data_IF_644255315385
#
_entry.id   IF_644255315385
#
_cell.length_a   1.000
_cell.length_b   1.000
_cell.length_c   1.000
_cell.angle_alpha   90.00
_cell.angle_beta   90.00
_cell.angle_gamma   90.00
#
_symmetry.space_group_name_H-M   'P 1'
#
loop_
_entity.id
_entity.type
_entity.pdbx_description
1 polymer ?
#
# COMPACT_ATOMS: atom_id res chain seq x y z
N UNK A 1 30.63 -0.96 1.84
CA UNK A 1 29.40 -0.03 1.52
C UNK A 1 29.18 1.12 2.71
N UNK A 2 28.72 2.07 2.12
CA UNK A 2 28.97 3.19 3.46
C UNK A 2 27.71 2.80 3.94
N UNK A 3 27.65 3.43 5.42
CA UNK A 3 27.08 2.94 6.50
C UNK A 3 25.79 3.08 6.18
N UNK A 4 25.48 4.11 5.08
CA UNK A 4 24.00 4.72 4.81
C UNK A 4 23.09 3.76 4.40
N UNK A 5 23.46 2.92 3.19
CA UNK A 5 23.10 2.07 2.30
C UNK A 5 22.73 0.69 3.43
N UNK A 6 23.35 0.76 3.95
CA UNK A 6 23.68 -0.88 5.04
C UNK A 6 22.34 -0.71 6.01
N UNK A 7 21.77 0.64 6.35
CA UNK A 7 20.74 0.98 7.53
C UNK A 7 19.56 0.84 6.86
N UNK A 8 19.54 1.51 5.13
CA UNK A 8 18.76 1.54 4.08
C UNK A 8 18.21 0.00 3.92
N UNK A 9 18.75 -0.37 3.80
CA UNK A 9 18.85 -2.68 3.37
C UNK A 9 18.44 -2.62 4.29
N UNK A 10 18.82 -2.67 5.55
CA UNK A 10 18.36 -3.56 6.85
C UNK A 10 16.67 -3.13 7.09
N UNK A 11 16.23 -1.78 7.00
CA UNK A 11 14.91 -1.30 7.24
C UNK A 11 14.13 -1.86 6.48
N UNK A 12 14.66 -1.67 5.18
CA UNK A 12 13.95 -2.22 3.47
C UNK A 12 13.42 -3.64 4.28
N UNK A 13 14.41 -4.57 4.37
CA UNK A 13 14.29 -6.28 4.57
C UNK A 13 13.27 -5.86 5.99
N UNK A 14 13.02 -5.34 7.05
CA UNK A 14 12.67 -5.65 7.66
C UNK A 14 10.68 -5.11 7.73
N UNK A 15 10.90 -4.34 6.76
CA UNK A 15 9.73 -3.59 6.20
C UNK A 15 9.11 -5.08 5.33
N UNK A 16 9.86 -5.66 4.79
CA UNK A 16 8.92 -7.14 3.38
C UNK A 16 8.53 -7.85 4.83
N UNK A 17 9.69 -8.37 5.79
CA UNK A 17 9.39 -9.20 6.37
C UNK A 17 8.28 -9.38 7.16
N UNK A 18 7.83 -7.77 7.92
CA UNK A 18 7.38 -7.66 8.74
C UNK A 18 5.73 -7.33 7.49
N UNK A 19 5.67 -7.05 5.90
CA UNK A 19 4.71 -7.28 5.37
C UNK A 19 4.16 -8.67 5.02
N UNK A 20 5.22 -8.89 4.93
CA UNK A 20 5.16 -10.51 4.82
C UNK A 20 4.15 -11.35 6.18
N UNK A 21 4.63 -10.87 6.99
CA UNK A 21 4.47 -11.71 8.79
C UNK A 21 2.89 -11.32 8.86
N UNK A 22 2.41 -9.89 8.08
CA UNK A 22 0.59 -9.64 8.40
C UNK A 22 0.25 -10.25 7.27
N UNK A 23 0.59 -10.31 6.55
CA UNK A 23 -0.07 -10.89 5.29
C UNK A 23 -0.31 -12.56 5.87
N UNK A 24 0.84 -13.33 5.71
CA UNK A 24 0.38 -14.27 6.36
C UNK A 24 -0.59 -14.85 7.64
N UNK A 25 -0.24 -13.39 8.63
CA UNK A 25 -1.31 -13.93 9.40
C UNK A 25 -2.69 -13.32 9.47
N UNK A 26 -3.00 -13.02 8.74
CA UNK A 26 -4.45 -12.79 8.15
C UNK A 26 -4.62 -13.96 7.16
N UNK A 27 -4.12 -14.81 6.59
CA UNK A 27 -4.29 -15.80 6.27
C UNK A 27 -4.98 -17.19 7.00
N UNK A 28 -3.80 -17.05 8.10
CA UNK A 28 -3.76 -18.21 9.14
C UNK A 28 -5.11 -17.51 9.91
N UNK A 29 -5.38 -16.55 10.71
CA UNK A 29 -6.38 -16.19 11.65
C UNK A 29 -7.40 -15.81 10.95
N UNK A 30 -7.86 -15.55 9.67
CA UNK A 30 -8.83 -14.97 8.69
C UNK A 30 -9.21 -13.27 9.55
N UNK A 31 -10.16 -12.94 8.89
CA UNK A 31 -10.77 -11.81 9.11
C UNK A 31 -12.01 -11.37 10.32
N UNK A 32 -12.12 -9.91 10.55
CA UNK A 32 -13.09 -10.03 11.35
C UNK A 32 -12.66 -8.60 12.74
N UNK A 33 -13.35 -9.01 13.46
CA UNK A 33 -13.38 -8.13 14.96
C UNK A 33 -11.68 -8.40 15.90
N UNK A 34 -12.19 -10.02 15.33
CA UNK A 34 -11.01 -10.42 16.56
C UNK A 34 -10.14 -12.10 15.38
N UNK A 35 -10.47 -11.24 14.52
CA UNK A 35 -9.37 -12.02 13.34
C UNK A 35 -7.97 -10.45 13.19
N UNK A 36 -7.13 -11.34 12.61
CA UNK A 36 -6.00 -10.40 11.64
C UNK A 36 -6.90 -9.25 10.97
N UNK A 37 -6.34 -7.98 10.68
CA UNK A 37 -6.48 -6.94 10.11
C UNK A 37 -5.95 -7.41 8.56
N UNK A 38 -7.08 -6.53 7.77
CA UNK A 38 -6.16 -7.38 6.24
C UNK A 38 -5.28 -6.47 6.26
N UNK A 39 -4.32 -6.40 4.95
CA UNK A 39 -3.28 -5.73 4.19
C UNK A 39 -3.81 -4.42 4.47
N UNK A 40 -5.05 -3.87 3.58
CA UNK A 40 -5.48 -2.80 3.12
C UNK A 40 -5.86 -2.01 4.43
N UNK A 41 -5.94 -2.29 5.40
CA UNK A 41 -6.17 -1.53 6.33
C UNK A 41 -4.29 -0.86 6.79
N UNK A 42 -3.55 -1.60 6.61
CA UNK A 42 -2.55 -0.81 6.76
C UNK A 42 -1.26 0.28 5.52
N UNK A 43 -2.60 -0.18 4.57
CA UNK A 43 -2.25 0.60 3.16
C UNK A 43 -2.18 2.36 3.49
N UNK A 44 -1.28 3.21 3.54
CA UNK A 44 -1.26 4.59 3.40
C UNK A 44 -2.31 5.00 2.33
N UNK A 45 -2.12 4.80 0.89
CA UNK A 45 -2.82 5.02 0.27
C UNK A 45 -4.43 4.25 0.43
N UNK A 46 -4.84 3.51 1.40
CA UNK A 46 -6.49 3.38 1.00
C UNK A 46 -7.14 4.70 1.66
N UNK A 47 -6.42 5.94 2.46
CA UNK A 47 -7.38 6.88 2.46
C UNK A 47 -7.23 7.95 1.86
N UNK A 48 -6.57 7.61 0.45
CA UNK A 48 -7.00 8.71 -0.80
C UNK A 48 -8.02 8.39 -1.08
N UNK A 49 -8.35 6.91 -1.52
CA UNK A 49 -9.45 6.44 -2.12
C UNK A 49 -10.58 6.64 -1.25
N UNK A 50 -10.62 6.72 -0.08
CA UNK A 50 -11.57 6.84 1.11
C UNK A 50 -11.93 8.43 1.28
N UNK A 51 -11.13 8.80 1.02
CA UNK A 51 -11.19 11.17 1.08
C UNK A 51 -12.41 11.08 0.86
N UNK A 52 -12.16 11.02 -0.62
CA UNK A 52 -13.93 11.39 -1.68
C UNK A 52 -15.37 11.03 -1.07
N UNK A 53 -15.22 9.40 -1.07
CA UNK A 53 -16.20 8.83 -0.24
C UNK A 53 -16.89 9.52 1.08
N UNK A 54 -15.54 9.93 1.71
CA UNK A 54 -15.83 10.40 3.24
C UNK A 54 -16.37 11.81 3.34
N UNK A 55 -15.65 12.56 2.25
CA UNK A 55 -16.20 14.01 2.01
C UNK A 55 -17.67 14.19 1.40
N UNK A 56 -18.02 13.04 0.31
CA UNK A 56 -19.49 13.36 -0.05
C UNK A 56 -20.56 12.75 0.24
N UNK A 57 -20.21 11.34 1.13
CA UNK A 57 -21.30 11.02 1.88
C UNK A 57 -21.09 10.29 3.48
N UNK A 58 -20.02 11.44 4.00
CA UNK A 58 -20.05 10.85 5.27
C UNK A 58 -19.61 9.28 5.59
N UNK A 59 -19.20 8.08 4.51
CA UNK A 59 -18.95 6.84 5.10
C UNK A 59 -17.56 6.57 4.47
N UNK A 60 -17.19 5.56 5.13
CA UNK A 60 -15.98 4.92 4.59
C UNK A 60 -15.86 3.72 3.48
N UNK A 61 -15.21 3.61 2.55
CA UNK A 61 -15.31 2.18 1.64
C UNK A 61 -15.16 1.30 2.60
N UNK A 62 -16.12 -0.01 1.79
CA UNK A 62 -15.50 -1.30 2.54
C UNK A 62 -14.48 -1.80 2.76
N UNK A 63 -13.69 -2.14 3.60
CA UNK A 63 -12.33 -2.80 4.29
C UNK A 63 -10.85 -1.51 4.50
N UNK A 64 -11.99 0.19 4.23
CA UNK A 64 -10.88 1.35 4.88
C UNK A 64 -11.49 1.19 6.53
N UNK A 65 -10.37 1.64 7.35
CA UNK A 65 -10.62 2.35 8.70
C UNK A 65 -9.63 3.02 9.03
N UNK A 66 -10.11 3.34 9.95
CA UNK A 66 -9.60 4.71 10.68
C UNK A 66 -7.56 4.96 10.53
N UNK A 67 -7.31 3.65 11.12
CA UNK A 67 -5.82 3.21 10.36
C UNK A 67 -5.33 3.64 9.42
N UNK A 68 -6.02 4.28 8.21
CA UNK A 68 -5.81 4.19 6.90
C UNK A 68 -5.33 5.71 7.13
N UNK A 69 -6.67 6.70 7.88
CA UNK A 69 -6.07 7.83 7.68
C UNK A 69 -5.10 8.44 8.41
N UNK A 70 -4.52 7.36 9.62
CA UNK A 70 -3.62 7.51 10.39
C UNK A 70 -2.04 7.39 10.00
N UNK A 71 -2.46 6.47 8.89
CA UNK A 71 -1.26 6.18 8.68
C UNK A 71 -0.74 7.20 6.90
N UNK A 72 -1.62 7.47 6.59
CA UNK A 72 -1.88 8.57 5.46
C UNK A 72 -1.38 10.04 6.01
N UNK A 73 -1.69 10.64 7.29
CA UNK A 73 -1.63 11.65 7.88
C UNK A 73 -0.14 11.73 7.83
N UNK A 74 0.31 10.67 8.97
CA UNK A 74 1.72 10.48 9.30
C UNK A 74 2.78 9.96 7.53
N UNK A 75 2.63 9.39 7.07
CA UNK A 75 3.08 9.44 4.97
C UNK A 75 3.32 10.97 5.05
N UNK A 76 2.09 11.88 5.34
CA UNK A 76 2.15 13.55 4.40
C UNK A 76 3.08 14.45 5.35
N UNK A 77 2.63 13.94 6.70
CA UNK A 77 3.92 14.29 7.42
C UNK A 77 5.38 14.03 6.97
N UNK A 78 5.81 12.97 7.29
CA UNK A 78 6.60 12.29 6.82
C UNK A 78 7.71 12.79 5.63
N UNK A 79 6.56 13.37 4.50
CA UNK A 79 6.91 13.62 2.96
C UNK A 79 7.21 14.59 3.15
N UNK A 80 6.58 15.91 4.06
CA UNK A 80 7.23 17.43 4.44
C UNK A 80 7.55 17.55 4.40
N UNK A 81 8.55 16.52 6.07
CA UNK A 81 9.92 17.02 6.61
C UNK A 81 10.41 16.22 5.60
N UNK A 82 10.64 15.07 5.18
CA UNK A 82 11.67 14.33 4.28
C UNK A 82 11.62 13.85 2.78
N UNK A 83 10.79 14.30 2.25
CA UNK A 83 10.08 14.26 0.92
C UNK A 83 9.85 12.90 1.10
N UNK A 84 9.67 12.26 -0.74
CA UNK A 84 9.45 10.76 -0.78
C UNK A 84 10.68 9.89 0.07
N UNK A 85 10.81 9.80 1.33
CA UNK A 85 12.25 9.30 2.00
C UNK A 85 11.13 7.70 2.08
N UNK A 86 10.09 7.66 2.35
CA UNK A 86 8.97 6.91 2.53
C UNK A 86 9.28 5.38 1.44
N UNK A 87 9.37 5.91 0.29
CA UNK A 87 9.32 4.85 -0.82
C UNK A 87 11.14 4.47 -0.98
N UNK A 88 11.54 5.37 -0.97
CA UNK A 88 13.11 5.11 -0.28
C UNK A 88 13.79 3.87 0.71
N UNK A 89 12.77 4.13 2.07
CA UNK A 89 13.61 3.78 2.81
C UNK A 89 12.52 2.75 3.57
N UNK A 90 11.06 3.35 3.58
CA UNK A 90 10.24 2.36 4.58
C UNK A 90 9.57 1.58 3.27
N UNK A 91 8.63 1.51 2.36
CA UNK A 91 8.27 0.89 1.43
C UNK A 91 8.77 -0.55 0.86
N UNK A 92 7.71 -1.64 1.34
CA UNK A 92 7.90 -3.03 1.12
C UNK A 92 8.42 -3.13 -0.81
N UNK A 93 7.29 -2.53 -1.62
CA UNK A 93 7.32 -2.61 -2.64
C UNK A 93 8.34 -2.24 -3.05
N UNK A 94 8.95 -1.37 -2.58
CA UNK A 94 10.15 -0.31 -3.49
C UNK A 94 11.75 -1.16 -3.05
N UNK A 95 11.07 -2.24 -2.00
CA UNK A 95 12.15 -3.34 -1.75
C UNK A 95 12.56 -4.35 -2.72
N UNK A 96 11.09 -4.62 -2.86
CA UNK A 96 10.70 -6.03 -4.49
C UNK A 96 11.60 -5.53 -5.08
N UNK A 97 11.10 -4.44 -5.55
CA UNK A 97 11.89 -3.58 -6.89
C UNK A 97 13.29 -3.39 -7.18
N UNK A 98 13.67 -2.86 -6.04
CA UNK A 98 15.33 -2.73 -5.73
C UNK A 98 16.29 -4.13 -5.99
N UNK A 99 15.45 -5.17 -5.17
CA UNK A 99 15.67 -6.81 -5.72
C UNK A 99 15.70 -7.43 -6.87
N UNK A 100 14.37 -7.17 -7.47
CA UNK A 100 14.32 -7.85 -9.09
C UNK A 100 15.05 -7.12 -9.82
N UNK A 101 15.85 -5.90 -9.32
CA UNK A 101 16.44 -4.59 -10.54
C UNK A 101 18.00 -5.56 -9.95
N UNK A 102 18.44 -5.59 -8.69
CA UNK A 102 19.96 -6.27 -8.91
C UNK A 102 19.62 -7.75 -9.32
N UNK A 103 18.29 -8.52 -9.22
CA UNK A 103 18.55 -10.07 -9.79
C UNK A 103 18.55 -9.89 -10.93
N UNK A 104 18.08 -9.34 -11.90
CA UNK A 104 17.89 -8.85 -13.38
C UNK A 104 19.33 -8.43 -13.67
N UNK A 105 20.34 -7.44 -12.97
CA UNK A 105 21.60 -7.63 -13.22
C UNK A 105 22.65 -8.62 -13.54
N UNK A 106 22.37 -9.33 -12.44
CA UNK A 106 22.85 -10.51 -12.08
C UNK A 106 22.85 -11.46 -12.98
N UNK A 107 21.49 -11.65 -13.57
CA UNK A 107 21.23 -12.95 -13.99
C UNK A 107 21.18 -12.39 -15.72
N UNK A 108 20.64 -11.41 -15.85
CA UNK A 108 20.97 -11.05 -17.79
C UNK A 108 22.03 -9.79 -18.03
N UNK A 109 22.80 -9.13 -17.08
CA UNK A 109 24.00 -8.58 -17.02
C UNK A 109 23.34 -6.74 -17.47
N UNK A 110 22.42 -6.81 -17.26
CA UNK A 110 21.53 -5.36 -18.30
C UNK A 110 20.52 -5.07 -17.84
N UNK A 111 19.88 -3.85 -17.44
CA UNK A 111 18.72 -3.10 -17.64
C UNK A 111 18.73 -2.34 -18.87
N UNK A 112 17.20 -2.40 -19.12
CA UNK A 112 16.52 -1.22 -19.85
C UNK A 112 16.79 0.27 -19.37
N UNK A 113 17.29 1.16 -20.08
CA UNK A 113 17.46 2.47 -19.95
C UNK A 113 16.67 3.30 -21.22
N UNK A 114 15.83 3.49 -20.66
CA UNK A 114 14.55 4.56 -21.45
C UNK A 114 15.47 5.87 -21.51
N UNK A 115 15.07 6.22 -23.29
CA UNK A 115 16.03 7.47 -23.02
C UNK A 115 14.82 9.23 -22.40
N UNK A 116 15.45 9.98 -22.19
CA UNK A 116 14.51 11.12 -21.07
C UNK A 116 13.47 11.45 -21.47
N UNK A 117 13.19 11.68 -22.97
CA UNK A 117 12.05 11.84 -23.10
C UNK A 117 10.94 11.28 -23.19
N UNK A 118 11.04 9.65 -22.97
CA UNK A 118 10.17 8.61 -22.95
C UNK A 118 9.87 8.24 -21.38
N UNK A 119 10.92 8.05 -20.83
CA UNK A 119 11.20 8.30 -19.22
C UNK A 119 9.84 9.73 -18.54
N UNK A 120 10.71 10.65 -19.20
CA UNK A 120 9.69 11.79 -18.65
C UNK A 120 8.00 11.44 -18.54
N UNK A 121 7.39 11.29 -20.00
CA UNK A 121 6.10 11.05 -20.54
C UNK A 121 5.54 9.98 -19.42
N UNK A 122 6.31 9.03 -19.52
CA UNK A 122 5.65 7.41 -18.97
C UNK A 122 5.92 8.21 -17.24
N UNK A 123 6.50 8.68 -16.48
CA UNK A 123 6.61 9.26 -15.53
C UNK A 123 5.49 10.18 -15.11
N UNK A 124 4.47 10.62 -16.18
CA UNK A 124 3.47 10.78 -15.60
C UNK A 124 1.60 10.11 -15.64
N UNK A 125 2.09 8.42 -16.23
CA UNK A 125 1.30 7.50 -15.83
C UNK A 125 0.82 7.15 -14.50
N UNK A 126 1.59 7.75 -13.59
CA UNK A 126 1.47 7.85 -12.01
C UNK A 126 0.48 8.68 -11.79
N UNK A 127 0.21 9.86 -12.47
CA UNK A 127 -0.59 10.60 -12.33
C UNK A 127 -1.77 10.55 -12.68
N UNK A 128 -1.64 9.78 -13.96
CA UNK A 128 -2.94 9.13 -14.38
C UNK A 128 -3.56 8.00 -13.94
N UNK A 129 -2.77 7.66 -13.60
CA UNK A 129 -3.31 5.98 -12.42
C UNK A 129 -3.92 6.37 -11.17
N UNK A 130 -3.47 7.58 -10.47
CA UNK A 130 -3.88 8.11 -9.72
C UNK A 130 -5.92 8.97 -9.51
N UNK A 131 -5.47 9.90 -10.87
CA UNK A 131 -6.69 10.29 -11.29
C UNK A 131 -7.83 9.45 -11.32
N UNK A 132 -7.46 8.44 -12.54
CA UNK A 132 -8.36 7.07 -12.88
C UNK A 132 -9.09 5.87 -11.66
N UNK A 133 -7.90 5.79 -10.79
CA UNK A 133 -8.08 4.92 -9.24
C UNK A 133 -9.36 6.04 -8.78
N UNK A 134 -9.31 7.08 -8.27
CA UNK A 134 -9.59 8.11 -7.44
C UNK A 134 -11.57 8.23 -8.23
N UNK A 135 -11.28 8.36 -9.62
CA UNK A 135 -12.81 8.69 -9.83
C UNK A 135 -13.41 6.98 -10.48
N UNK A 136 -12.42 5.94 -10.38
CA UNK A 136 -13.46 4.98 -10.76
C UNK A 136 -13.79 3.96 -9.26
N UNK A 137 -12.55 4.21 -7.89
CA UNK A 137 -13.17 4.55 -6.46
C UNK A 137 -14.24 5.38 -6.30
N UNK A 138 -14.69 6.10 -7.01
CA UNK A 138 -16.08 7.34 -6.26
C UNK A 138 -17.11 6.86 -7.28
N UNK A 139 -17.16 6.00 -8.29
CA UNK A 139 -18.27 5.96 -8.99
C UNK A 139 -18.28 4.14 -8.72
N UNK A 140 -17.66 3.75 -8.86
CA UNK A 140 -18.19 1.97 -8.16
C UNK A 140 -18.14 1.64 -6.34
N UNK A 141 -17.89 2.76 -5.64
CA UNK A 141 -17.95 3.02 -4.40
C UNK A 141 -17.41 1.50 -3.72
N UNK A 142 -16.11 0.85 -4.41
CA UNK A 142 -15.10 0.13 -4.13
C UNK A 142 -14.08 0.46 -4.25
N UNK A 143 -13.00 -0.69 -3.38
CA UNK A 143 -11.56 0.18 -3.57
C UNK A 143 -11.24 -0.43 -5.23
N UNK A 144 -11.54 0.01 -6.00
CA UNK A 144 -10.92 -0.72 -7.41
C UNK A 144 -9.55 -1.31 -7.79
N UNK A 145 -8.94 -0.55 -7.02
CA UNK A 145 -6.98 -0.55 -7.20
C UNK A 145 -6.71 -1.89 -6.37
N UNK A 146 -7.55 -2.33 -5.72
CA UNK A 146 -7.20 -3.56 -4.83
C UNK A 146 -7.06 -4.64 -5.25
N UNK A 147 -7.68 -4.73 -6.49
CA UNK A 147 -7.44 -5.91 -7.52
C UNK A 147 -6.15 -5.83 -8.34
N UNK A 148 -5.80 -4.35 -8.45
CA UNK A 148 -4.27 -4.04 -9.32
C UNK A 148 -3.38 -4.14 -8.86
N UNK A 149 -3.42 -3.50 -7.22
CA UNK A 149 -2.26 -3.34 -6.33
C UNK A 149 -1.31 -4.05 -6.01
N UNK A 150 0.01 -4.55 -6.51
CA UNK A 150 1.23 -5.37 -6.68
C UNK A 150 1.48 -6.08 -5.18
N UNK A 151 1.04 -4.39 -4.16
CA UNK A 151 1.83 -4.65 -2.78
C UNK A 151 0.68 -5.97 -2.11
N UNK A 152 -0.84 -5.37 -2.30
CA UNK A 152 -1.66 -7.06 -1.83
C UNK A 152 -1.43 -8.29 -2.39
N UNK A 153 -1.03 -8.15 -4.06
CA UNK A 153 -1.02 -9.31 -4.71
C UNK A 153 0.69 -10.06 -3.93
N UNK A 154 1.35 -9.40 -4.16
CA UNK A 154 2.58 -10.16 -3.54
C UNK A 154 2.30 -10.77 -1.97
N UNK A 155 1.75 -9.78 -1.39
CA UNK A 155 1.76 -10.33 0.52
C UNK A 155 0.72 -10.69 0.81
N UNK A 156 -0.75 -11.59 -0.02
CA UNK A 156 -2.22 -11.72 0.17
C UNK A 156 -1.21 -13.21 0.44
N UNK A 157 -0.65 -13.87 -0.63
CA UNK A 157 -0.38 -15.33 -0.66
C UNK A 157 -1.48 -16.37 -1.12
N UNK A 158 -2.37 -15.83 -1.81
CA UNK A 158 -3.56 -16.86 -2.40
C UNK A 158 -3.32 -16.38 -3.76
N UNK A 159 -3.63 -17.21 -4.86
CA UNK A 159 -3.46 -17.26 -6.00
C UNK A 159 -4.44 -17.93 -7.06
N UNK A 160 -5.58 -18.03 -6.49
CA UNK A 160 -6.43 -18.91 -6.74
C UNK A 160 -7.12 -17.71 -8.13
N UNK A 161 -7.25 -16.49 -7.97
CA UNK A 161 -7.55 -15.94 -9.09
C UNK A 161 -6.48 -15.59 -10.40
N UNK A 162 -6.96 -14.78 -11.33
CA UNK A 162 -6.09 -15.23 -12.51
C UNK A 162 -5.19 -13.25 -12.72
N UNK A 163 -6.08 -12.59 -12.00
CA UNK A 163 -5.81 -11.47 -11.61
C UNK A 163 -4.66 -10.87 -11.32
N UNK A 164 -4.49 -11.40 -9.77
CA UNK A 164 -3.26 -11.11 -9.05
C UNK A 164 -2.22 -11.58 -9.54
N UNK A 165 -2.17 -12.78 -10.26
CA UNK A 165 -1.25 -13.49 -10.80
C UNK A 165 -0.51 -12.74 -11.80
N UNK A 166 -1.21 -11.91 -12.95
CA UNK A 166 -0.99 -10.96 -14.13
C UNK A 166 -0.30 -10.04 -13.27
N UNK A 167 -0.62 -9.64 -12.58
CA UNK A 167 -0.62 -7.93 -11.55
C UNK A 167 1.13 -8.52 -11.49
N UNK A 168 1.47 -9.91 -10.36
CA UNK A 168 2.60 -9.95 -10.08
C UNK A 168 3.56 -10.13 -11.08
N UNK A 169 3.63 -11.05 -12.57
CA UNK A 169 3.91 -11.11 -13.30
C UNK A 169 4.49 -10.16 -13.81
N UNK A 170 3.55 -9.07 -14.54
CA UNK A 170 3.66 -7.86 -15.03
C UNK A 170 4.67 -6.78 -13.94
N UNK A 171 4.44 -7.11 -13.01
CA UNK A 171 5.36 -5.89 -11.72
C UNK A 171 7.12 -6.76 -11.70
N UNK A 172 6.80 -8.13 -11.71
CA UNK A 172 8.24 -8.51 -11.83
C UNK A 172 8.65 -8.23 -13.07
N UNK A 173 8.28 -8.91 -14.12
CA UNK A 173 8.87 -8.17 -15.39
C UNK A 173 9.50 -7.04 -15.59
N UNK A 174 8.31 -6.14 -15.26
CA UNK A 174 8.52 -4.75 -15.46
C UNK A 174 10.06 -4.03 -14.68
N UNK A 175 9.75 -5.02 -13.02
CA UNK A 175 10.84 -4.49 -11.96
C UNK A 175 12.42 -4.96 -12.89
N UNK A 176 12.36 -6.15 -13.48
CA UNK A 176 13.72 -6.42 -14.25
C UNK A 176 14.13 -5.90 -15.41
N UNK A 177 12.87 -5.24 -15.91
CA UNK A 177 13.21 -4.57 -17.25
C UNK A 177 14.05 -3.66 -17.06
N UNK A 178 13.20 -2.98 -15.74
CA UNK A 178 13.20 -1.44 -15.50
C UNK A 178 13.98 -0.82 -14.15
N UNK A 179 14.38 -0.44 -13.46
CA UNK A 179 14.81 -0.71 -12.07
C UNK A 179 13.34 0.89 -11.75
N UNK A 180 12.98 -0.04 -10.47
CA UNK A 180 11.52 1.04 -9.85
C UNK A 180 10.57 1.04 -10.75
N UNK A 181 10.53 0.25 -11.74
CA UNK A 181 9.28 0.32 -12.58
C UNK A 181 8.03 0.54 -12.28
N UNK A 182 7.59 0.33 -11.54
CA UNK A 182 5.93 0.15 -10.63
C UNK A 182 6.39 2.17 -9.91
N UNK A 183 6.93 2.21 -9.04
CA UNK A 183 7.37 3.13 -8.16
C UNK A 183 7.36 4.18 -9.46
N UNK A 184 8.24 4.33 -10.50
CA UNK A 184 8.12 5.48 -11.78
C UNK A 184 7.25 5.61 -12.33
N UNK A 185 6.42 4.92 -12.90
CA UNK A 185 5.55 5.33 -14.11
C UNK A 185 3.99 4.63 -13.59
N UNK A 186 3.30 3.81 -12.25
CA UNK A 186 2.32 3.94 -12.41
C UNK A 186 1.82 3.89 -10.76
N UNK A 187 2.59 3.92 -9.62
CA UNK A 187 1.89 4.10 -8.32
C UNK A 187 1.66 5.20 -7.96
N UNK A 188 0.32 5.17 -7.48
CA UNK A 188 -1.10 6.84 -7.13
C UNK A 188 0.12 7.24 -6.14
N UNK A 189 0.33 6.09 -4.71
CA UNK A 189 0.95 6.88 -3.58
C UNK A 189 2.35 7.70 -4.19
N UNK A 190 3.20 7.12 -5.03
CA UNK A 190 4.38 7.58 -5.32
C UNK A 190 4.34 9.32 -5.62
N UNK A 191 3.22 9.10 -7.04
CA UNK A 191 3.10 10.37 -7.57
C UNK A 191 2.42 11.34 -6.70
N UNK A 192 1.56 11.39 -5.52
CA UNK A 192 1.48 11.85 -4.47
C UNK A 192 2.48 12.48 -3.75
N UNK A 193 2.80 11.49 -3.07
CA UNK A 193 4.04 12.00 -2.07
C UNK A 193 5.32 12.71 -2.65
N UNK A 194 5.42 12.25 -4.42
CA UNK A 194 6.73 12.77 -5.06
C UNK A 194 6.42 14.18 -5.21
N UNK A 195 5.08 15.03 -4.80
CA UNK A 195 4.96 16.17 -5.05
C UNK A 195 5.78 17.50 -3.86
N UNK A 196 5.82 16.31 -2.62
CA UNK A 196 6.45 17.15 -1.38
C UNK A 196 8.12 17.04 -1.59
N UNK A 197 8.50 16.72 -2.77
CA UNK A 197 10.03 16.73 -2.53
C UNK A 197 10.24 18.02 -2.87
N UNK A 198 10.08 19.18 -3.27
CA UNK A 198 10.13 20.53 -3.47
C UNK A 198 10.24 20.94 -1.71
N UNK A 199 9.63 20.19 -0.91
CA UNK A 199 9.75 20.56 0.73
C UNK A 199 10.49 20.00 1.48
N UNK A 200 10.51 18.58 0.81
CA UNK A 200 11.62 18.08 2.36
C UNK A 200 12.70 18.23 2.55
N UNK A 201 13.34 18.09 3.34
CA UNK A 201 15.26 18.50 3.56
C UNK A 201 15.91 17.12 3.30
N UNK A 202 15.48 15.98 3.12
CA UNK A 202 16.27 15.23 2.69
C UNK A 202 16.81 14.92 1.43
N UNK A 203 16.08 16.07 0.54
CA UNK A 203 16.43 16.30 -0.99
C UNK A 203 17.93 16.68 -0.93
N UNK A 204 18.91 15.98 -1.92
CA UNK A 204 20.53 15.82 -2.70
C UNK A 204 20.40 17.26 -2.98
N UNK A 205 21.30 17.96 -2.59
CA UNK A 205 21.75 19.48 -3.36
C UNK A 205 23.54 19.01 -3.97
N UNK A 206 23.42 19.46 -5.00
CA UNK A 206 24.84 19.02 -5.84
C UNK A 206 25.38 20.69 -6.41
N UNK A 207 26.86 20.63 -5.60
CA UNK A 207 27.88 21.47 -5.79
C UNK A 207 28.20 22.01 -7.13
N UNK A 208 27.76 22.93 -8.01
CA UNK A 208 28.49 22.61 -9.28
C UNK A 208 29.87 22.98 -9.44
N UNK A 209 30.65 23.56 -8.68
CA UNK A 209 31.92 24.03 -8.41
C UNK A 209 32.96 22.89 -8.07
N UNK A 210 32.66 22.21 -7.34
CA UNK A 210 33.45 20.62 -7.10
C UNK A 210 32.91 19.47 -7.79
N UNK A 211 31.94 19.38 -9.05
CA UNK A 211 31.53 18.33 -9.40
C UNK A 211 31.88 17.97 -11.27
N UNK A 212 32.85 16.93 -11.12
CA UNK A 212 33.66 16.83 -12.20
C UNK A 212 32.70 15.95 -13.57
N UNK A 213 31.43 16.25 -13.14
CA UNK A 213 30.52 15.48 -14.47
C UNK A 213 30.54 13.78 -14.43
N UNK A 214 31.25 13.20 -13.81
CA UNK A 214 31.22 11.80 -14.43
C UNK A 214 30.32 10.89 -14.63
N UNK A 215 29.04 11.39 -14.53
CA UNK A 215 27.46 10.91 -14.12
C UNK A 215 27.41 9.49 -13.65
N UNK A 216 28.20 9.46 -12.46
CA UNK A 216 27.89 7.96 -11.74
C UNK A 216 26.68 7.90 -10.59
N UNK A 217 26.42 9.74 -10.46
CA UNK A 217 25.08 10.17 -9.63
C UNK A 217 24.11 9.72 -10.56
N UNK A 218 23.83 9.82 -11.30
CA UNK A 218 22.78 9.46 -12.86
C UNK A 218 22.31 8.27 -13.00
N UNK A 219 23.83 7.35 -13.49
CA UNK A 219 23.53 6.02 -13.09
C UNK A 219 23.40 4.97 -11.95
N UNK A 220 23.48 5.41 -10.73
CA UNK A 220 23.12 4.68 -9.33
C UNK A 220 21.42 5.47 -8.98
N UNK A 221 21.41 5.98 -9.88
CA UNK A 221 19.60 7.04 -9.57
C UNK A 221 18.30 5.63 -9.64
N UNK A 222 17.85 5.43 -9.05
CA UNK A 222 17.16 4.07 -9.39
C UNK A 222 15.68 4.68 -10.29
N UNK A 223 15.50 5.64 -9.80
CA UNK A 223 14.15 6.29 -10.44
C UNK A 223 14.81 7.31 -11.70
N UNK A 224 16.44 7.24 -12.45
CA UNK A 224 16.55 7.91 -13.18
C UNK A 224 16.68 9.14 -13.28
N UNK A 225 16.37 10.18 -12.51
CA UNK A 225 16.72 11.44 -12.21
C UNK A 225 17.97 11.82 -12.41
N UNK A 226 18.15 12.86 -13.42
CA UNK A 226 19.23 13.36 -13.91
C UNK A 226 19.35 14.56 -12.83
N UNK A 227 20.67 13.88 -12.12
CA UNK A 227 21.15 14.60 -10.61
C UNK A 227 22.48 15.66 -11.09
N UNK A 228 23.33 14.86 -12.45
CA UNK A 228 24.43 16.41 -13.08
C UNK A 228 23.81 17.40 -13.61
N UNK A 229 22.41 17.54 -14.16
CA UNK A 229 21.82 18.65 -15.07
C UNK A 229 21.00 19.67 -14.13
N UNK A 230 21.14 19.09 -12.26
CA UNK A 230 20.55 20.17 -11.10
C UNK A 230 21.27 20.19 -9.84
N UNK A 231 21.29 21.79 -9.76
CA UNK A 231 21.80 21.62 -8.45
C UNK A 231 21.01 21.37 -7.32
N UNK A 232 19.65 21.38 -7.05
CA UNK A 232 18.74 21.19 -6.43
C UNK A 232 17.69 19.77 -6.89
N UNK A 233 17.85 18.97 -5.87
CA UNK A 233 17.23 17.64 -7.17
C UNK A 233 15.64 17.96 -6.29
N UNK A 234 14.94 18.40 -7.02
CA UNK A 234 13.18 18.53 -6.73
C UNK A 234 12.46 18.16 -7.69
N UNK A 235 12.99 16.83 -8.50
CA UNK A 235 12.19 16.05 -9.17
C UNK A 235 11.36 15.20 -8.02
N UNK A 236 10.02 15.11 -8.91
CA UNK A 236 9.22 14.40 -7.98
C UNK A 236 9.29 13.09 -8.22
N UNK A 237 10.05 12.46 -9.24
CA UNK A 237 10.60 11.06 -9.21
C UNK A 237 11.88 10.68 -8.36
N UNK A 238 12.22 11.78 -7.69
CA UNK A 238 13.05 11.24 -6.49
C UNK A 238 12.58 10.44 -5.22
N UNK A 239 13.09 9.45 -4.51
CA UNK A 239 12.67 8.72 -3.20
C UNK A 239 13.64 8.90 -2.32
N UNK A 240 14.28 10.49 -2.25
CA UNK A 240 15.30 10.63 -0.89
C UNK A 240 15.95 9.20 -0.70
N UNK A 241 16.31 8.01 -1.63
CA UNK A 241 17.63 7.00 -1.24
C UNK A 241 18.85 7.32 -1.06
N UNK A 242 19.57 8.71 -1.12
CA UNK A 242 20.62 8.82 -1.30
C UNK A 242 21.56 8.01 -1.80
N UNK A 243 21.22 6.94 -2.73
CA UNK A 243 22.48 6.50 -3.34
C UNK A 243 23.77 6.91 -4.48
N UNK A 244 22.76 8.05 -4.80
CA UNK A 244 23.71 9.40 -5.44
C UNK A 244 24.97 9.80 -4.46
N UNK A 245 24.61 10.62 -3.50
CA UNK A 245 25.84 10.90 -2.24
C UNK A 245 26.43 9.92 -1.60
N UNK A 246 26.24 8.51 -1.57
CA UNK A 246 26.98 7.60 -1.64
C UNK A 246 27.97 7.09 -2.47
N UNK A 247 27.74 7.33 -4.22
CA UNK A 247 28.30 6.98 -5.13
C UNK A 247 29.49 8.30 -5.41
N UNK A 248 29.00 9.05 -5.09
CA UNK A 248 29.72 10.76 -5.47
C UNK A 248 31.49 9.84 -5.34
N UNK A 249 32.14 9.99 -6.28
CA UNK A 249 33.60 10.28 -6.46
C UNK A 249 34.57 11.28 -5.50
N UNK A 250 33.45 12.15 -5.49
CA UNK A 250 34.32 13.53 -4.99
C UNK A 250 33.66 13.95 -3.80
N UNK A 251 34.07 14.40 -2.76
CA UNK A 251 33.91 14.19 -1.32
C UNK A 251 32.94 15.80 -1.26
N UNK A 252 31.91 15.97 -0.56
CA UNK A 252 31.00 17.37 -0.53
C UNK A 252 29.94 17.54 -1.65
N UNK A 253 30.24 16.87 -2.85
CA UNK A 253 29.82 17.56 -4.06
C UNK A 253 28.05 16.99 -4.19
N UNK A 254 27.67 16.14 -3.52
CA UNK A 254 26.14 16.00 -3.25
C UNK A 254 25.90 15.89 -1.65
N UNK A 255 25.65 17.06 -1.16
CA UNK A 255 25.11 17.10 -0.08
C UNK A 255 23.49 16.90 0.60
N UNK A 256 23.15 16.87 2.11
CA UNK A 256 21.89 17.06 2.24
C UNK A 256 21.88 17.35 3.40
N UNK A 257 21.12 18.67 3.41
CA UNK A 257 21.28 19.21 5.21
C UNK A 257 20.68 18.40 6.09
N UNK A 258 21.41 18.48 6.90
CA UNK A 258 21.30 17.38 8.55
C UNK A 258 20.61 16.05 8.36
N UNK A 259 21.68 15.09 7.65
CA UNK A 259 21.05 14.08 7.16
C UNK A 259 20.63 12.98 8.42
N UNK A 260 21.00 12.83 9.11
CA UNK A 260 20.78 12.31 10.74
C UNK A 260 19.18 12.97 10.85
N UNK A 261 19.28 14.19 10.95
CA UNK A 261 17.66 14.44 12.11
C UNK A 261 16.42 14.40 11.44
N UNK A 262 16.33 14.92 9.78
CA UNK A 262 15.19 14.59 9.13
C UNK A 262 14.99 13.37 8.90
N UNK A 263 16.53 12.10 8.95
CA UNK A 263 15.81 10.95 8.75
C UNK A 263 14.75 10.17 9.62
N UNK A 264 15.51 10.61 11.20
CA UNK A 264 14.56 10.72 12.54
C UNK A 264 13.30 11.09 12.31
N UNK A 265 13.20 12.00 12.15
CA UNK A 265 12.34 13.15 12.03
C UNK A 265 11.27 12.70 10.92
N UNK A 266 11.84 12.06 10.10
CA UNK A 266 10.51 11.45 9.03
C UNK A 266 10.24 9.89 9.44
N UNK A 267 10.96 9.12 10.61
CA UNK A 267 10.94 7.96 10.24
C UNK A 267 9.78 7.95 12.43
N UNK A 268 9.45 9.37 12.90
CA UNK A 268 9.26 9.31 14.17
C UNK A 268 8.01 9.92 13.64
N UNK A 269 7.36 11.04 12.14
CA UNK A 269 6.68 11.33 11.67
C UNK A 269 5.04 10.28 11.24
N UNK A 270 6.22 8.93 10.09
CA UNK A 270 5.38 7.97 10.13
C UNK A 270 5.08 7.44 11.04
N UNK A 271 5.64 6.43 12.40
CA UNK A 271 5.77 5.56 13.21
C UNK A 271 5.08 6.30 14.27
N UNK A 272 5.31 7.34 15.54
CA UNK A 272 4.81 7.90 15.93
C UNK A 272 3.30 7.70 15.76
N UNK A 273 2.49 8.33 15.44
CA UNK A 273 1.16 8.24 14.74
C UNK A 273 0.60 7.18 15.63
N UNK A 274 0.84 6.07 14.51
CA UNK A 274 0.19 4.57 14.98
C UNK A 274 0.45 4.31 16.34
N UNK A 275 1.85 4.17 17.01
CA UNK A 275 2.11 3.92 17.53
C UNK A 275 1.36 4.55 19.15
N UNK A 276 0.92 5.99 18.86
CA UNK A 276 0.49 6.56 19.87
C UNK A 276 -1.38 6.15 20.19
N UNK A 277 -1.71 6.08 18.75
CA UNK A 277 -3.39 5.45 18.81
C UNK A 277 -3.11 4.13 19.12
N UNK A 278 -1.96 3.43 19.18
CA UNK A 278 -2.61 1.79 19.58
C UNK A 278 -2.61 1.76 21.10
N UNK A 279 -1.65 2.95 21.58
CA UNK A 279 -1.27 2.82 23.18
C UNK A 279 -2.49 3.92 23.79
N UNK A 280 -3.48 4.17 23.30
CA UNK A 280 -3.98 5.58 23.48
C UNK A 280 -5.92 4.54 23.21
N UNK A 281 -5.80 3.26 22.39
CA UNK A 281 -6.60 2.54 22.18
C UNK A 281 -7.83 3.00 21.28
N UNK A 282 -7.41 4.06 20.63
CA UNK A 282 -7.71 4.61 19.17
C UNK A 282 -8.35 3.42 17.56
N UNK A 283 -6.68 2.65 18.18
CA UNK A 283 -6.34 2.36 16.85
C UNK A 283 -7.67 1.12 16.78
N UNK A 284 -7.71 1.35 14.95
CA UNK A 284 -8.66 0.59 14.47
C UNK A 284 -8.60 -0.21 13.24
N UNK A 285 -7.98 -1.09 12.90
CA UNK A 285 -7.42 -1.80 12.15
C UNK A 285 -8.37 -3.13 11.11
N UNK A 286 -9.00 -3.73 11.88
CA UNK A 286 -10.34 -4.08 11.93
C UNK A 286 -11.92 -3.76 12.07
N UNK A 287 -12.61 -4.20 11.23
CA UNK A 287 -14.09 -3.65 11.76
C UNK A 287 -14.73 -3.73 12.97
N UNK A 288 -15.44 -2.93 13.63
CA UNK A 288 -15.63 -2.82 15.05
C UNK A 288 -16.94 -3.46 14.88
N UNK A 289 -17.60 -4.45 16.21
CA UNK A 289 -18.46 -5.17 16.39
C UNK A 289 -20.10 -4.21 16.09
N UNK A 290 -19.41 -2.92 16.51
CA UNK A 290 -20.85 -1.55 16.81
C UNK A 290 -21.02 -1.41 15.02
N UNK A 291 -20.03 -1.82 14.59
CA UNK A 291 -20.21 -1.38 12.83
C UNK A 291 -20.78 -2.24 11.74
N UNK A 292 -21.03 -3.84 12.80
CA UNK A 292 -21.84 -4.69 12.19
C UNK A 292 -23.36 -4.60 12.41
N UNK A 293 -23.89 -4.18 13.61
CA UNK A 293 -24.83 -3.64 13.87
C UNK A 293 -25.57 -2.15 13.05
N UNK A 294 -24.72 -2.18 12.12
CA UNK A 294 -24.71 -0.46 10.99
C UNK A 294 -25.14 -1.48 9.62
N UNK A 295 -24.82 -1.98 9.48
CA UNK A 295 -25.03 -3.17 8.26
C UNK A 295 -26.78 -3.15 7.75
N UNK A 296 -27.06 -2.50 6.68
CA UNK A 296 -28.54 -2.66 6.42
C UNK A 296 -28.69 -2.71 4.99
N UNK A 297 -27.22 -3.11 3.74
CA UNK A 297 -27.51 -4.26 2.93
C UNK A 297 -26.90 -5.01 2.99
N UNK A 298 -27.78 -6.03 3.09
CA UNK A 298 -27.35 -7.98 2.45
C UNK A 298 -25.70 -7.46 1.34
N UNK A 299 -25.85 -6.83 0.48
CA UNK A 299 -24.20 -7.01 -0.14
C UNK A 299 -23.18 -6.82 0.82
N UNK A 300 -23.51 -6.26 1.91
CA UNK A 300 -22.15 -6.03 2.74
C UNK A 300 -22.20 -7.07 3.63
N UNK A 301 -22.76 -8.75 3.80
CA UNK A 301 -22.73 -9.69 4.88
C UNK A 301 -20.91 -10.16 3.99
N UNK A 302 -20.10 -9.88 5.29
CA UNK A 302 -18.79 -10.41 4.78
C UNK A 302 -18.48 -12.28 5.62
N UNK A 303 -17.87 -12.48 4.39
CA UNK A 303 -17.20 -14.05 4.89
C UNK A 303 -17.01 -14.84 6.29
N UNK A 304 -16.10 -13.33 6.95
CA UNK A 304 -15.84 -13.36 8.35
C UNK A 304 -16.98 -13.27 9.62
N UNK A 305 -18.26 -12.64 9.07
CA UNK A 305 -19.24 -12.81 9.61
C UNK A 305 -19.94 -14.19 10.21
N UNK A 306 -20.34 -14.36 11.02
CA UNK A 306 -21.52 -15.25 12.12
C UNK A 306 -22.83 -15.14 11.47
N UNK A 307 -23.36 -16.46 11.64
CA UNK A 307 -24.85 -16.15 11.48
C UNK A 307 -25.22 -15.69 12.47
N UNK A 308 -24.74 -15.72 13.67
CA UNK A 308 -25.60 -15.35 15.04
C UNK A 308 -25.23 -13.38 14.51
N UNK A 309 -23.78 -12.67 14.00
CA UNK A 309 -23.73 -10.91 13.35
C UNK A 309 -25.03 -10.73 12.47
N UNK A 310 -25.31 -11.78 11.52
CA UNK A 310 -26.05 -11.39 10.49
C UNK A 310 -27.37 -11.36 10.91
N UNK A 311 -27.63 -12.23 11.96
CA UNK A 311 -29.41 -12.27 12.27
C UNK A 311 -29.26 -11.26 13.24
N UNK A 312 -28.48 -10.92 14.38
CA UNK A 312 -28.46 -9.28 15.03
C UNK A 312 -28.30 -7.99 13.80
N UNK A 313 -27.75 -8.24 13.16
CA UNK A 313 -27.64 -6.63 12.00
C UNK A 313 -29.00 -6.41 11.53
N UNK A 314 -29.59 -7.52 10.57
CA UNK A 314 -31.09 -7.69 10.20
C UNK A 314 -32.04 -7.69 10.83
N UNK A 315 -32.39 -7.70 12.31
CA UNK A 315 -33.18 -8.39 13.27
C UNK A 315 -34.06 -9.14 12.48
N UNK A 316 -33.43 -10.74 11.94
CA UNK A 316 -33.60 -11.83 11.74
C UNK A 316 -33.52 -12.84 12.61
N UNK A 317 -34.61 -14.10 12.62
CA UNK A 317 -34.41 -14.92 13.66
C UNK A 317 -33.36 -16.20 13.13
N UNK A 318 -32.62 -16.17 14.54
CA UNK A 318 -31.27 -16.93 14.19
C UNK A 318 -31.55 -18.54 13.87
N UNK A 319 -32.99 -19.11 14.60
CA UNK A 319 -32.84 -20.29 14.54
C UNK A 319 -33.71 -20.60 13.60
N UNK A 320 -34.26 -19.91 12.63
CA UNK A 320 -35.01 -20.10 11.69
C UNK A 320 -34.09 -19.67 10.33
N UNK A 321 -33.32 -18.95 10.23
CA UNK A 321 -32.19 -18.81 9.47
C UNK A 321 -31.12 -19.99 9.41
N UNK A 322 -31.23 -20.87 10.33
CA UNK A 322 -30.09 -21.84 10.46
C UNK A 322 -30.58 -22.88 10.20
N UNK A 323 -31.93 -23.49 10.39
CA UNK A 323 -32.47 -24.22 10.21
C UNK A 323 -32.83 -24.03 8.40
N UNK A 324 -33.65 -23.17 7.39
CA UNK A 324 -33.19 -22.66 6.50
C UNK A 324 -32.00 -23.10 5.54
N UNK A 325 -31.33 -22.71 5.72
CA UNK A 325 -29.60 -22.84 5.43
C UNK A 325 -29.10 -24.54 5.55
N UNK A 326 -29.72 -24.86 6.56
CA UNK A 326 -29.33 -26.59 6.76
C UNK A 326 -27.70 -26.40 7.78
N UNK A 327 -27.77 -25.14 8.56
CA UNK A 327 -26.66 -25.27 10.08
C UNK A 327 -27.50 -25.90 10.79
N UNK A 328 -26.06 -26.61 11.60
CA UNK A 328 -26.27 -26.96 13.01
C UNK A 328 -25.84 -25.51 13.96
N UNK A 329 -26.16 -25.42 15.06
CA UNK A 329 -26.28 -24.61 16.45
C UNK A 329 -24.78 -24.59 16.09
N UNK A 330 -23.47 -25.55 16.20
CA UNK A 330 -22.40 -25.20 16.45
C UNK A 330 -22.09 -24.02 15.00
N UNK A 331 -22.61 -24.67 13.84
CA UNK A 331 -21.93 -23.87 12.67
C UNK A 331 -22.04 -22.47 12.63
N UNK A 332 -23.27 -22.00 13.88
CA UNK A 332 -24.01 -20.52 13.48
C UNK A 332 -23.08 -19.60 14.15
N UNK A 333 -21.79 -19.96 14.95
CA UNK A 333 -21.05 -19.15 15.63
C UNK A 333 -19.82 -19.18 14.72
N UNK A 334 -19.37 -19.85 13.46
CA UNK A 334 -18.10 -20.06 12.85
C UNK A 334 -18.45 -19.09 11.60
N UNK A 335 -17.47 -18.79 10.81
CA UNK A 335 -17.05 -18.02 9.74
C UNK A 335 -18.27 -18.20 8.42
N UNK A 336 -18.87 -17.51 8.01
CA UNK A 336 -19.84 -18.01 6.89
C UNK A 336 -19.22 -18.34 5.56
N UNK A 337 -18.01 -17.94 5.20
CA UNK A 337 -17.38 -18.50 4.44
C UNK A 337 -17.02 -19.79 4.32
N UNK A 338 -16.57 -20.46 5.53
CA UNK A 338 -16.03 -21.76 5.57
C UNK A 338 -17.52 -22.51 5.52
N UNK A 339 -18.16 -22.45 6.70
CA UNK A 339 -19.44 -23.38 6.62
C UNK A 339 -20.62 -23.19 5.29
N UNK A 340 -20.24 -21.88 4.33
CA UNK A 340 -21.16 -22.19 3.66
C UNK A 340 -20.43 -23.01 2.26
N UNK A 341 -19.38 -22.54 1.96
CA UNK A 341 -18.42 -23.77 1.13
C UNK A 341 -18.69 -24.96 1.73
N UNK A 342 -18.40 -25.80 2.98
CA UNK A 342 -18.78 -27.10 3.00
C UNK A 342 -20.53 -27.31 3.26
N UNK A 343 -21.49 -26.49 2.76
CA UNK A 343 -22.56 -26.56 2.07
C UNK A 343 -22.35 -26.37 0.53
N UNK A 344 -21.26 -26.07 0.17
CA UNK A 344 -21.46 -25.84 -1.23
C UNK A 344 -22.43 -24.93 -1.78
N UNK A 345 -22.50 -23.78 -0.93
CA UNK A 345 -23.05 -22.69 -1.32
C UNK A 345 -22.24 -21.10 -1.25
N UNK A 346 -21.99 -20.43 -1.88
CA UNK A 346 -21.63 -19.03 -2.42
C UNK A 346 -22.26 -18.03 -1.20
N UNK A 347 -20.88 -17.11 -1.45
CA UNK A 347 -21.30 -15.74 -0.46
C UNK A 347 -22.45 -15.09 -1.00
N UNK A 348 -22.86 -15.20 -2.02
CA UNK A 348 -23.75 -14.39 -3.18
C UNK A 348 -24.85 -14.78 -2.95
N UNK A 349 -25.15 -16.26 -2.91
CA UNK A 349 -26.42 -17.36 -2.55
C UNK A 349 -27.11 -16.84 -1.65
N UNK A 350 -25.71 -16.64 -0.36
CA UNK A 350 -26.58 -16.22 0.91
C UNK A 350 -26.78 -14.41 1.45
N UNK A 351 -25.90 -13.79 0.29
CA UNK A 351 -26.94 -12.22 0.00
C UNK A 351 -28.01 -12.04 -0.45
N UNK A 352 -27.92 -12.83 -1.51
CA UNK A 352 -29.43 -13.05 -2.11
C UNK A 352 -30.45 -13.57 -0.98
N UNK A 353 -30.43 -14.32 -0.77
CA UNK A 353 -31.28 -15.06 0.11
C UNK A 353 -31.76 -14.28 1.52
N UNK A 354 -30.47 -13.46 2.41
CA UNK A 354 -30.99 -12.84 3.08
C UNK A 354 -31.83 -11.30 2.72
N UNK A 355 -31.25 -11.15 1.19
CA UNK A 355 -31.91 -9.44 0.56
C UNK A 355 -33.66 -10.11 0.19
N UNK A 356 -33.48 -11.66 0.02
CA UNK A 356 -35.39 -11.89 -0.33
C UNK A 356 -35.90 -11.69 0.97
N UNK A 357 -35.17 -12.68 2.22
CA UNK A 357 -35.84 -12.52 3.43
C UNK A 357 -36.29 -11.13 4.18
N UNK A 358 -35.79 -10.02 3.71
CA UNK A 358 -35.59 -8.92 3.69
C UNK A 358 -36.82 -8.20 3.54
N UNK A 359 -37.38 -8.67 1.86
CA UNK A 359 -38.19 -7.96 1.85
C UNK A 359 -39.76 -8.74 2.29
N UNK A 360 -39.89 -10.19 2.81
CA UNK A 360 -40.69 -10.58 3.29
C UNK A 360 -41.36 -9.98 4.77
N UNK A 361 -40.47 -9.22 5.57
CA UNK A 361 -40.72 -8.38 6.38
C UNK A 361 -41.25 -7.29 5.82
#
# INVERSE_FOLDING_TARGET
MQKTQLWRRLILTSMVVLAAWLGLRHQLVGGGPKGAAPLDSFCPFGAVETAATLAVSGTFIEKTNWSNLILFGGLVLSAFLAGSFFCGWLCPLGALQDFFAWASKKIFGRQLELGRNLDHIFSYGRYLMLVIIVVATYYANELVFESYDPYKAFFHFKFEDYIPVLVIGLFIAGSMAISRFWCRYLCPLGGLVGLFNKLGSLRPGRKAETCISCHRCDRVCPTAVKITEREKITDSSCVSCLKCVDACPVPETLTIKSKGLFLVLGLLAFFLPPLITQVTGIWQSTPVAAEIEQINDPAQIKGWMTLEDVARAFGLDKNQLARELGLSEAETGEHLKEVMAEKGKDMDYLRAYIAEKLKEK
#
